data_IF_205071289646
#
_entry.id   IF_205071289646
#
_cell.length_a   1.000
_cell.length_b   1.000
_cell.length_c   1.000
_cell.angle_alpha   90.00
_cell.angle_beta   90.00
_cell.angle_gamma   90.00
#
_symmetry.space_group_name_H-M   'P 1'
#
loop_
_entity.id
_entity.type
_entity.pdbx_description
1 polymer ?
#
# COMPACT_ATOMS: atom_id res chain seq x y z
N UNK A 1 6.18 -32.30 14.91
CA UNK A 1 7.16 -31.10 15.88
C UNK A 1 6.29 -30.25 15.14
N UNK A 2 4.92 -29.35 16.22
CA UNK A 2 4.36 -28.10 15.44
C UNK A 2 4.89 -27.20 15.31
N UNK A 3 5.46 -26.38 14.39
CA UNK A 3 5.82 -25.17 13.84
C UNK A 3 5.90 -24.22 15.31
N UNK A 4 6.88 -24.08 16.27
CA UNK A 4 6.45 -22.49 16.98
C UNK A 4 6.21 -21.69 15.85
N UNK A 5 4.96 -20.94 16.32
CA UNK A 5 4.14 -19.87 15.86
C UNK A 5 5.80 -18.70 15.88
N UNK A 6 6.59 -18.58 14.88
CA UNK A 6 7.58 -17.41 15.09
C UNK A 6 6.40 -15.93 14.93
N UNK A 7 6.18 -15.52 15.87
CA UNK A 7 5.60 -13.81 16.13
C UNK A 7 6.43 -12.93 15.35
N UNK A 8 6.45 -13.30 14.50
CA UNK A 8 7.20 -12.38 13.38
C UNK A 8 6.11 -11.32 14.19
N UNK A 9 7.54 -9.94 14.59
CA UNK A 9 7.07 -8.89 14.70
C UNK A 9 7.14 -8.26 13.23
N UNK A 10 5.84 -8.31 12.74
CA UNK A 10 5.79 -7.50 11.59
C UNK A 10 6.09 -5.96 11.44
N UNK A 11 6.91 -5.79 10.80
CA UNK A 11 7.31 -4.23 10.92
C UNK A 11 5.78 -3.39 10.96
N UNK A 12 5.07 -3.82 10.08
CA UNK A 12 4.01 -2.77 9.93
C UNK A 12 2.89 -2.54 11.44
N UNK A 13 2.88 -4.25 12.24
CA UNK A 13 2.63 -4.30 13.35
C UNK A 13 3.18 -3.37 14.39
N UNK A 14 4.35 -2.66 14.26
CA UNK A 14 5.03 -2.05 15.20
C UNK A 14 4.78 -0.94 14.92
N UNK A 15 5.23 -0.58 13.50
CA UNK A 15 4.50 1.03 13.09
C UNK A 15 3.06 1.49 13.50
N UNK A 16 2.15 0.56 13.38
CA UNK A 16 0.78 0.52 14.07
C UNK A 16 0.43 0.95 15.64
N UNK A 17 1.55 0.05 16.26
CA UNK A 17 1.94 0.02 17.86
C UNK A 17 2.51 1.81 18.12
N UNK A 18 3.75 2.04 17.24
CA UNK A 18 4.39 3.48 17.70
C UNK A 18 3.67 4.79 17.25
N UNK A 19 2.50 4.48 15.91
CA UNK A 19 1.49 5.59 15.61
C UNK A 19 0.36 5.49 16.95
N UNK A 20 0.08 4.53 17.29
CA UNK A 20 -0.60 4.71 18.79
C UNK A 20 -0.21 5.47 19.65
N UNK A 21 1.37 4.83 19.98
CA UNK A 21 1.99 5.71 21.36
C UNK A 21 2.07 7.04 21.26
N UNK A 22 2.70 7.36 19.60
CA UNK A 22 2.80 8.45 19.34
C UNK A 22 1.40 10.22 19.31
N UNK A 23 0.42 9.35 19.18
CA UNK A 23 -1.17 9.98 19.02
C UNK A 23 -1.37 10.09 20.74
N UNK A 24 -0.85 9.05 21.66
CA UNK A 24 -1.30 9.22 23.56
C UNK A 24 -0.21 10.06 23.51
N UNK A 25 0.64 10.83 22.89
CA UNK A 25 1.53 11.89 23.85
C UNK A 25 1.05 12.92 24.40
N UNK A 26 1.15 13.45 25.69
CA UNK A 26 0.34 14.75 26.29
C UNK A 26 0.96 16.11 25.57
N UNK A 27 1.94 16.24 25.31
CA UNK A 27 2.59 16.85 24.59
C UNK A 27 1.74 17.32 22.59
N UNK A 28 0.90 18.46 22.43
CA UNK A 28 0.62 18.39 21.51
C UNK A 28 1.49 18.85 20.41
N UNK A 29 3.03 19.57 20.76
CA UNK A 29 3.89 19.65 19.77
C UNK A 29 5.09 18.45 19.02
N UNK A 30 4.78 17.70 20.29
CA UNK A 30 5.77 16.25 20.27
C UNK A 30 5.27 15.61 19.35
N UNK A 31 3.50 15.43 19.41
CA UNK A 31 2.67 14.68 18.12
C UNK A 31 2.80 15.17 16.81
N UNK A 32 2.86 16.56 16.67
CA UNK A 32 2.66 17.27 15.49
C UNK A 32 4.63 16.74 14.82
N UNK A 33 5.32 17.23 15.27
CA UNK A 33 6.32 16.88 14.95
C UNK A 33 6.52 15.57 14.41
N UNK A 34 6.35 14.27 15.46
CA UNK A 34 6.77 12.84 15.27
C UNK A 34 5.69 13.15 13.43
N UNK A 35 4.02 13.05 13.85
CA UNK A 35 3.79 13.16 12.27
C UNK A 35 4.13 13.90 11.57
N UNK A 36 4.61 14.64 11.21
CA UNK A 36 5.76 15.27 10.22
C UNK A 36 6.63 14.47 9.60
N UNK A 37 7.09 14.06 10.83
CA UNK A 37 8.37 13.35 10.55
C UNK A 37 7.97 11.85 9.69
N UNK A 38 7.37 11.31 10.57
CA UNK A 38 6.57 10.05 9.54
C UNK A 38 6.34 10.61 8.18
N UNK A 39 5.39 11.66 7.52
CA UNK A 39 5.10 11.83 6.93
C UNK A 39 6.40 12.39 5.47
N UNK A 40 7.19 12.83 6.23
CA UNK A 40 8.41 13.15 5.72
C UNK A 40 9.47 12.09 5.33
N UNK A 41 9.44 11.38 5.93
CA UNK A 41 10.01 9.84 5.68
C UNK A 41 9.16 9.27 4.55
N UNK A 42 8.17 8.84 4.62
CA UNK A 42 6.95 8.79 3.68
C UNK A 42 6.79 9.32 1.86
N UNK A 43 7.31 10.44 2.21
CA UNK A 43 7.52 11.35 0.82
C UNK A 43 8.73 11.18 0.41
N UNK A 44 10.14 11.06 1.26
CA UNK A 44 10.91 10.91 0.69
C UNK A 44 11.37 9.43 0.21
N UNK A 45 10.74 8.23 0.47
CA UNK A 45 10.31 6.88 0.05
C UNK A 45 9.81 6.80 -1.05
N UNK A 46 8.65 7.39 -1.44
CA UNK A 46 7.62 7.79 -2.44
C UNK A 46 8.98 8.17 -3.71
N UNK A 47 9.19 9.19 -3.27
CA UNK A 47 10.42 9.87 -4.09
C UNK A 47 11.28 8.88 -5.17
N UNK A 48 11.81 8.15 -3.99
CA UNK A 48 12.79 7.14 -4.19
C UNK A 48 12.41 6.09 -5.41
N UNK A 49 11.47 5.53 -4.95
CA UNK A 49 10.81 4.49 -5.69
C UNK A 49 10.31 4.81 -7.08
N UNK A 50 9.37 6.03 -6.95
CA UNK A 50 9.08 6.91 -8.15
C UNK A 50 10.38 6.75 -9.01
N UNK A 51 11.51 7.60 -8.63
CA UNK A 51 12.54 7.35 -9.11
C UNK A 51 12.69 6.10 -9.65
N UNK A 52 13.40 5.19 -9.20
CA UNK A 52 13.10 3.49 -9.38
C UNK A 52 12.24 3.42 -10.75
N UNK A 53 11.21 3.30 -10.64
CA UNK A 53 10.27 2.98 -11.66
C UNK A 53 10.65 3.77 -12.78
N UNK A 54 11.02 5.08 -12.65
CA UNK A 54 11.11 5.68 -13.67
C UNK A 54 12.19 5.62 -14.54
N UNK A 55 13.59 5.28 -13.86
CA UNK A 55 14.62 4.41 -14.53
C UNK A 55 14.53 3.26 -14.84
N UNK A 56 14.05 2.00 -14.54
CA UNK A 56 13.39 1.19 -14.99
C UNK A 56 12.66 0.99 -16.21
N UNK A 57 11.64 2.25 -16.14
CA UNK A 57 10.56 2.17 -17.45
C UNK A 57 11.94 3.21 -18.38
N UNK A 58 12.63 3.41 -18.19
CA UNK A 58 13.24 4.33 -19.40
C UNK A 58 14.85 2.60 -19.84
N UNK A 59 15.14 2.17 -18.90
CA UNK A 59 15.67 0.39 -19.72
C UNK A 59 14.73 0.39 -20.27
N UNK A 60 15.52 -0.30 -21.21
CA UNK A 60 15.64 -0.91 -22.69
C UNK A 60 14.22 -2.46 -22.60
N UNK A 61 13.78 -2.84 -23.40
CA UNK A 61 12.37 -3.30 -23.67
C UNK A 61 11.85 -3.92 -22.50
N UNK A 62 13.10 -4.90 -21.41
CA UNK A 62 12.74 -5.40 -20.52
C UNK A 62 12.07 -4.36 -19.03
N UNK A 63 12.12 -3.38 -19.64
CA UNK A 63 11.83 -2.23 -18.22
C UNK A 63 10.21 -2.39 -17.73
N UNK A 64 9.59 -2.92 -18.73
CA UNK A 64 8.03 -2.73 -18.26
C UNK A 64 7.65 -3.91 -17.50
N UNK A 65 8.30 -5.23 -18.24
CA UNK A 65 7.83 -6.33 -17.51
C UNK A 65 9.05 -6.65 -16.21
N UNK A 66 9.48 -6.08 -16.12
CA UNK A 66 10.69 -5.70 -14.35
C UNK A 66 9.38 -5.02 -13.61
N UNK A 67 9.03 -4.02 -14.19
CA UNK A 67 7.61 -3.31 -13.67
C UNK A 67 6.58 -4.17 -12.81
N UNK A 68 6.22 -5.01 -13.77
CA UNK A 68 5.31 -5.74 -13.75
C UNK A 68 5.39 -7.08 -12.87
N UNK A 69 6.56 -7.44 -13.21
CA UNK A 69 7.04 -8.62 -12.19
C UNK A 69 6.99 -7.84 -10.64
N UNK A 70 7.38 -6.45 -10.19
CA UNK A 70 7.65 -5.37 -8.98
C UNK A 70 6.23 -6.17 -8.54
N UNK A 71 5.12 -5.73 -9.10
CA UNK A 71 3.84 -5.68 -8.91
C UNK A 71 3.49 -6.68 -8.55
N UNK A 72 3.58 -8.03 -9.00
CA UNK A 72 3.21 -9.38 -8.68
C UNK A 72 3.75 -9.93 -7.57
N UNK A 73 5.10 -9.00 -6.91
CA UNK A 73 5.94 -9.14 -5.45
C UNK A 73 4.55 -8.51 -4.29
N UNK A 74 3.97 -9.01 -3.35
CA UNK A 74 3.15 -8.18 -2.37
C UNK A 74 3.34 -7.48 -1.42
N UNK A 75 4.96 -7.80 -1.24
CA UNK A 75 5.55 -6.62 -0.43
C UNK A 75 5.60 -5.29 -1.05
N UNK A 76 6.06 -5.10 -2.52
CA UNK A 76 6.20 -4.17 -2.93
C UNK A 76 4.70 -3.28 -4.15
N UNK A 77 4.09 -4.62 -3.92
CA UNK A 77 2.44 -3.90 -4.81
C UNK A 77 1.90 -3.10 -3.67
N UNK A 78 2.24 -3.91 -2.37
CA UNK A 78 1.73 -3.07 -1.04
C UNK A 78 2.58 -1.64 -0.94
N UNK A 79 3.64 -1.45 -1.02
CA UNK A 79 4.37 0.26 -1.14
C UNK A 79 4.19 0.71 -2.15
N UNK A 80 3.93 0.24 -3.44
CA UNK A 80 3.47 1.09 -4.78
C UNK A 80 2.27 1.52 -4.55
N UNK A 81 1.35 0.58 -3.69
CA UNK A 81 -0.32 0.75 -3.72
C UNK A 81 0.10 2.27 -2.50
N UNK A 82 0.71 1.90 -1.54
CA UNK A 82 0.82 3.22 -0.12
C UNK A 82 1.34 4.59 -1.15
N UNK A 83 2.22 4.70 -1.72
CA UNK A 83 2.66 5.94 -2.05
C UNK A 83 1.89 6.13 -3.61
N UNK A 84 0.97 5.21 -4.02
CA UNK A 84 0.03 5.79 -5.22
C UNK A 84 0.67 5.26 -6.89
N UNK A 85 1.66 4.71 -6.83
CA UNK A 85 2.87 3.93 -7.90
C UNK A 85 2.57 2.54 -8.62
N UNK A 86 1.72 2.20 -7.73
CA UNK A 86 1.16 1.08 -8.78
C UNK A 86 0.33 1.06 -10.08
N UNK A 87 1.10 0.02 -10.62
CA UNK A 87 1.23 -0.07 -12.12
C UNK A 87 -0.39 -0.17 -13.21
N UNK A 88 -1.36 -0.52 -12.18
CA UNK A 88 -2.75 -0.90 -12.31
C UNK A 88 -3.49 -0.11 -11.33
N UNK A 89 -4.09 0.72 -12.20
CA UNK A 89 -5.12 1.71 -11.68
C UNK A 89 -5.62 0.99 -10.44
N UNK A 90 -6.77 1.67 -9.75
CA UNK A 90 -7.08 1.10 -8.32
C UNK A 90 -8.62 0.55 -8.58
N UNK A 91 -9.58 1.09 -9.64
CA UNK A 91 -10.24 0.23 -10.05
C UNK A 91 -10.29 -1.13 -10.69
N UNK A 92 -9.00 -1.22 -11.35
CA UNK A 92 -8.48 -2.60 -12.09
C UNK A 92 -7.84 -3.52 -11.01
N UNK A 93 -7.42 -2.95 -9.87
CA UNK A 93 -6.96 -3.92 -9.11
C UNK A 93 -7.77 -4.23 -8.36
N UNK A 94 -9.40 -3.89 -7.83
CA UNK A 94 -10.41 -3.99 -7.23
C UNK A 94 -11.30 -4.58 -8.60
N UNK A 95 -11.15 -4.69 -8.85
CA UNK A 95 -11.61 -5.99 -10.31
C UNK A 95 -11.08 -6.78 -10.27
N UNK A 96 -9.73 -6.95 -10.10
CA UNK A 96 -8.97 -8.27 -10.05
C UNK A 96 -8.64 -8.88 -8.70
N UNK A 97 -9.46 -7.99 -7.61
CA UNK A 97 -9.39 -8.55 -6.26
C UNK A 97 -10.80 -9.47 -6.15
N UNK A 98 -11.78 -8.78 -6.81
CA UNK A 98 -13.39 -9.34 -6.53
C UNK A 98 -13.41 -10.64 -7.80
N UNK A 99 -12.61 -10.62 -8.80
CA UNK A 99 -12.39 -11.96 -9.55
C UNK A 99 -12.14 -12.97 -9.13
N UNK A 100 -11.35 -12.83 -7.84
CA UNK A 100 -10.38 -13.98 -7.10
C UNK A 100 -11.63 -14.53 -6.47
N UNK A 101 -12.51 -13.57 -5.36
CA UNK A 101 -13.27 -14.43 -4.24
C UNK A 101 -14.93 -14.11 -5.12
N UNK A 102 -14.79 -14.08 -6.43
CA UNK A 102 -16.13 -14.65 -7.36
C UNK A 102 -16.70 -16.08 -7.13
N UNK A 103 -15.72 -17.05 -7.40
CA UNK A 103 -15.86 -18.68 -7.64
C UNK A 103 -16.37 -19.07 -6.05
N UNK A 104 -15.83 -18.05 -5.04
CA UNK A 104 -16.23 -18.52 -3.58
C UNK A 104 -17.43 -18.00 -3.30
N UNK A 105 -17.83 -17.18 -3.51
CA UNK A 105 -19.34 -16.61 -3.41
C UNK A 105 -20.27 -17.05 -4.42
N UNK A 106 -19.92 -17.43 -5.01
CA UNK A 106 -21.19 -18.38 -6.10
C UNK A 106 -21.46 -19.65 -5.54
N UNK A 107 -20.24 -20.16 -5.14
CA UNK A 107 -20.77 -21.69 -4.21
C UNK A 107 -21.04 -21.85 -3.16
N UNK A 108 -21.86 -20.29 -2.45
CA UNK A 108 -22.70 -19.92 -1.26
C UNK A 108 -23.80 -19.30 -2.01
N UNK A 109 -23.55 -19.43 -3.84
CA UNK A 109 -25.09 -18.49 -3.85
C UNK A 109 -24.98 -17.39 -3.82
N UNK A 110 -24.32 -16.19 -3.35
CA UNK A 110 -23.73 -15.29 -3.50
C UNK A 110 -23.41 -14.57 -4.87
N UNK A 111 -23.00 -13.26 -5.35
CA UNK A 111 -22.41 -12.67 -6.34
C UNK A 111 -21.91 -11.06 -5.80
N UNK A 112 -20.74 -10.61 -6.16
CA UNK A 112 -20.66 -9.40 -5.63
C UNK A 112 -20.29 -8.52 -6.98
N UNK A 113 -20.21 -7.27 -7.36
CA UNK A 113 -20.38 -6.29 -8.55
C UNK A 113 -19.59 -5.01 -8.17
N UNK A 114 -18.56 -4.74 -8.88
CA UNK A 114 -18.17 -3.45 -8.62
C UNK A 114 -18.76 -1.97 -9.12
N UNK A 115 -19.23 -1.20 -8.16
CA UNK A 115 -19.93 -0.03 -8.35
C UNK A 115 -19.23 1.02 -8.73
N UNK A 116 -18.40 1.32 -8.42
CA UNK A 116 -17.58 2.59 -8.27
C UNK A 116 -16.48 2.44 -7.14
N UNK A 117 -15.15 3.27 -7.01
CA UNK A 117 -14.56 4.16 -6.52
C UNK A 117 -14.51 5.31 -5.96
N UNK A 118 -15.30 5.91 -4.97
CA UNK A 118 -14.87 7.85 -4.75
C UNK A 118 -13.60 8.01 -3.99
N UNK A 119 -12.58 8.22 -4.93
CA UNK A 119 -11.62 9.07 -4.14
C UNK A 119 -11.69 10.33 -3.59
N UNK A 120 -12.21 10.38 -2.67
CA UNK A 120 -12.15 11.61 -1.67
C UNK A 120 -10.70 12.38 -1.98
N UNK A 121 -10.85 13.50 -2.68
CA UNK A 121 -9.90 14.66 -2.66
C UNK A 121 -9.67 14.76 -1.11
N UNK A 122 -9.02 14.66 -0.67
CA UNK A 122 -8.50 15.25 0.72
C UNK A 122 -7.44 16.04 0.26
N UNK A 123 -8.35 17.71 -0.17
CA UNK A 123 -7.18 19.01 -0.99
C UNK A 123 -7.52 20.12 -0.79
N UNK A 124 -8.92 20.65 -0.27
CA UNK A 124 -9.48 21.55 0.15
C UNK A 124 -9.70 21.72 1.59
N UNK A 125 -8.69 22.09 2.52
CA UNK A 125 -8.53 22.84 3.48
C UNK A 125 -7.23 23.05 3.95
N UNK A 126 -6.80 23.90 3.14
CA UNK A 126 -5.70 25.21 3.23
C UNK A 126 -6.30 26.51 2.88
#
# INVERSE_FOLDING_TARGET
>A
MPQEVQEHNHPAARIETLIQEIAAFPDPHARATAEELVKALLDMYGEGLNRLLEITAASEVSGIALIDTFAEDELLSSLFTLHGLHPLDIETRIMQALDEVRPFLKSHGGNVEFVKVLLQTWMDSR
#
